data_IF_054179188746
#
_entry.id   IF_054179188746
#
_cell.length_a   1.000
_cell.length_b   1.000
_cell.length_c   1.000
_cell.angle_alpha   90.00
_cell.angle_beta   90.00
_cell.angle_gamma   90.00
#
_symmetry.space_group_name_H-M   'P 1'
#
loop_
_entity.id
_entity.type
_entity.pdbx_description
1 polymer ?
#
# COMPACT_ATOMS: atom_id res chain seq x y z
N UNK A 1 20.33 -30.26 11.82
CA UNK A 1 19.81 -29.85 10.71
C UNK A 1 18.53 -30.03 10.16
N UNK A 2 17.93 -31.15 9.95
CA UNK A 2 17.05 -31.90 9.29
C UNK A 2 15.82 -30.91 10.30
N UNK A 3 15.83 -30.74 11.37
CA UNK A 3 14.61 -30.48 12.32
C UNK A 3 14.68 -28.78 12.08
N UNK A 4 15.74 -27.86 11.64
CA UNK A 4 15.97 -26.83 11.37
C UNK A 4 15.19 -26.39 10.04
N UNK A 5 15.72 -27.07 8.97
CA UNK A 5 15.39 -27.45 7.65
C UNK A 5 13.70 -27.13 7.27
N UNK A 6 13.40 -28.04 8.40
CA UNK A 6 11.75 -28.37 8.80
C UNK A 6 10.83 -27.48 8.74
N UNK A 7 11.18 -26.68 10.10
CA UNK A 7 11.01 -25.69 10.85
C UNK A 7 10.89 -24.32 9.74
N UNK A 8 12.13 -24.01 8.64
CA UNK A 8 11.98 -23.37 7.77
C UNK A 8 11.28 -23.94 6.38
N UNK A 9 10.81 -24.76 6.20
CA UNK A 9 9.83 -24.86 5.26
C UNK A 9 8.56 -24.89 5.98
N UNK A 10 8.06 -25.59 7.36
CA UNK A 10 6.96 -25.70 7.44
C UNK A 10 6.76 -23.42 7.74
N UNK A 11 7.58 -22.81 8.09
CA UNK A 11 7.27 -21.71 8.31
C UNK A 11 7.37 -20.55 7.06
N UNK A 12 8.04 -20.85 5.95
CA UNK A 12 8.08 -20.55 4.36
C UNK A 12 6.77 -20.45 3.91
N UNK A 13 6.23 -21.37 3.91
CA UNK A 13 5.29 -22.03 3.45
C UNK A 13 3.79 -20.81 4.17
N UNK A 14 3.64 -21.31 5.14
CA UNK A 14 2.63 -20.77 6.35
C UNK A 14 2.42 -19.28 6.23
N UNK A 15 3.98 -18.67 5.92
CA UNK A 15 3.56 -17.57 6.34
C UNK A 15 4.11 -16.47 4.85
N UNK A 16 4.31 -16.94 4.07
CA UNK A 16 4.34 -15.94 2.90
C UNK A 16 2.94 -16.18 1.71
N UNK A 17 2.41 -17.18 2.29
CA UNK A 17 1.06 -17.39 1.15
C UNK A 17 1.88 -17.75 -0.14
N UNK A 18 2.86 -18.30 -0.12
CA UNK A 18 3.04 -19.06 -1.95
C UNK A 18 3.64 -20.65 -1.93
N UNK A 19 2.96 -21.34 -2.56
CA UNK A 19 3.30 -22.94 -2.98
C UNK A 19 4.80 -23.07 -3.10
N UNK A 20 5.10 -23.55 -1.92
CA UNK A 20 6.95 -23.26 -1.73
C UNK A 20 7.24 -24.73 -2.43
N UNK A 21 7.35 -24.44 -4.00
CA UNK A 21 8.11 -25.83 -4.62
C UNK A 21 9.61 -26.02 -3.86
N UNK A 22 9.20 -26.93 -3.22
CA UNK A 22 10.64 -27.74 -2.61
C UNK A 22 11.73 -28.08 -3.05
N UNK A 23 11.67 -28.43 -4.73
CA UNK A 23 12.27 -28.40 -5.60
C UNK A 23 13.55 -27.00 -5.26
N UNK A 24 13.32 -26.29 -5.11
CA UNK A 24 14.39 -24.74 -5.48
C UNK A 24 15.01 -24.73 -3.71
N UNK A 25 15.07 -25.17 -2.78
CA UNK A 25 15.73 -25.03 -1.89
C UNK A 25 17.20 -25.66 -2.01
N UNK A 26 17.78 -24.56 -2.10
CA UNK A 26 19.73 -24.62 -2.16
C UNK A 26 20.21 -24.75 -0.71
N UNK A 27 21.02 -25.68 0.08
CA UNK A 27 21.43 -25.58 1.11
C UNK A 27 23.04 -25.31 0.33
N UNK A 28 23.09 -23.66 0.39
CA UNK A 28 24.04 -23.02 0.92
C UNK A 28 24.60 -22.59 1.98
N UNK A 29 25.64 -21.71 2.51
CA UNK A 29 26.10 -21.12 3.87
C UNK A 29 24.97 -20.41 4.62
N UNK A 30 24.00 -20.31 3.99
CA UNK A 30 22.52 -19.90 4.61
C UNK A 30 21.55 -19.91 4.18
N UNK A 31 20.25 -20.26 4.52
CA UNK A 31 19.10 -20.70 3.67
C UNK A 31 18.45 -19.79 2.51
N UNK A 32 18.07 -20.24 1.53
CA UNK A 32 17.73 -19.11 0.50
C UNK A 32 16.19 -19.62 -0.32
N UNK A 33 15.64 -18.34 -0.25
CA UNK A 33 14.35 -18.76 -0.59
C UNK A 33 13.70 -17.68 -1.76
N UNK A 34 13.32 -18.46 -2.61
CA UNK A 34 13.42 -17.14 -4.42
C UNK A 34 14.30 -16.27 -4.53
N UNK A 35 15.94 -16.88 -4.41
CA UNK A 35 16.93 -16.14 -4.64
C UNK A 35 17.11 -15.10 -3.47
N UNK A 36 16.57 -14.78 -2.35
CA UNK A 36 16.76 -13.87 -1.13
C UNK A 36 17.12 -14.54 -0.04
N UNK A 37 17.91 -14.08 0.64
CA UNK A 37 18.38 -14.58 2.06
C UNK A 37 17.53 -14.42 3.41
N UNK A 38 17.43 -15.84 3.79
CA UNK A 38 17.02 -15.67 5.38
C UNK A 38 18.11 -15.27 6.34
N UNK A 39 17.61 -14.31 7.10
CA UNK A 39 18.65 -14.16 8.00
C UNK A 39 17.58 -14.38 9.67
N UNK A 40 17.90 -15.70 10.02
CA UNK A 40 17.11 -16.54 10.68
C UNK A 40 16.96 -16.59 11.80
N UNK A 41 18.06 -15.89 12.81
CA UNK A 41 18.52 -15.08 14.02
C UNK A 41 17.35 -14.11 14.30
N UNK A 42 17.25 -13.44 13.32
CA UNK A 42 16.83 -11.76 13.21
C UNK A 42 15.25 -12.03 12.87
N UNK A 43 14.85 -12.99 12.38
CA UNK A 43 13.37 -13.58 11.76
C UNK A 43 13.08 -12.43 10.22
N UNK A 44 14.37 -12.06 9.67
CA UNK A 44 14.00 -11.75 8.32
C UNK A 44 14.30 -11.65 7.26
N UNK A 45 13.63 -11.32 5.99
CA UNK A 45 14.36 -11.67 4.69
C UNK A 45 15.36 -10.66 4.14
N UNK A 46 16.36 -10.57 3.89
CA UNK A 46 17.40 -10.09 2.82
C UNK A 46 17.99 -10.30 1.88
N UNK A 47 17.62 -9.09 1.31
CA UNK A 47 18.28 -8.89 -0.38
C UNK A 47 19.81 -8.77 -0.54
N UNK A 48 19.94 -10.02 -1.44
CA UNK A 48 21.51 -10.24 -1.68
C UNK A 48 21.95 -8.67 -1.70
N UNK A 49 23.16 -8.49 -1.45
CA UNK A 49 24.43 -7.16 -1.50
C UNK A 49 24.06 -6.73 -3.11
N UNK A 50 24.41 -7.99 -3.98
CA UNK A 50 25.17 -7.67 -5.47
C UNK A 50 24.27 -7.31 -6.36
N UNK A 51 23.07 -8.21 -6.11
CA UNK A 51 21.44 -7.58 -6.61
C UNK A 51 21.10 -6.73 -6.10
N UNK A 52 21.15 -6.13 -4.78
CA UNK A 52 20.94 -4.73 -4.73
C UNK A 52 21.11 -3.55 -5.39
N UNK A 53 22.60 -3.57 -5.42
CA UNK A 53 23.49 -2.91 -5.93
C UNK A 53 23.20 -2.70 -7.30
N UNK A 54 23.20 -3.59 -8.20
CA UNK A 54 22.94 -3.64 -9.32
C UNK A 54 20.76 -3.04 -9.54
N UNK A 55 20.05 -3.37 -8.93
CA UNK A 55 19.02 -2.26 -8.57
C UNK A 55 18.59 -0.98 -8.26
N UNK A 56 19.95 -0.45 -7.26
CA UNK A 56 20.34 0.64 -7.01
C UNK A 56 20.82 1.84 -7.85
N UNK A 57 22.12 1.11 -8.72
CA UNK A 57 22.81 1.87 -9.89
C UNK A 57 21.61 1.94 -10.85
N UNK A 58 20.49 0.62 -11.31
CA UNK A 58 19.71 1.25 -12.37
C UNK A 58 18.45 2.45 -12.23
N UNK A 59 18.50 2.19 -10.40
CA UNK A 59 17.53 3.38 -10.19
C UNK A 59 18.26 4.92 -10.23
N UNK A 60 19.34 4.71 -9.94
CA UNK A 60 20.27 6.00 -9.79
C UNK A 60 20.04 6.45 -11.13
N UNK A 61 20.29 5.85 -12.34
CA UNK A 61 20.28 5.93 -13.70
C UNK A 61 18.82 6.96 -13.60
N UNK A 62 17.91 6.05 -13.77
CA UNK A 62 16.28 6.46 -13.83
C UNK A 62 16.25 7.70 -12.38
N UNK A 63 16.75 7.73 -11.93
CA UNK A 63 16.04 9.28 -11.43
C UNK A 63 16.40 10.13 -11.68
N UNK A 64 17.34 10.43 -12.82
CA UNK A 64 17.73 11.38 -13.09
C UNK A 64 16.58 12.45 -14.41
N UNK A 65 16.30 13.26 -13.96
CA UNK A 65 14.96 14.08 -15.00
C UNK A 65 15.35 14.22 -16.06
N UNK A 66 14.63 14.43 -17.13
CA UNK A 66 14.79 14.52 -18.72
C UNK A 66 15.98 14.01 -19.17
N UNK A 67 16.76 13.43 -18.58
CA UNK A 67 17.56 12.47 -18.99
C UNK A 67 17.19 11.33 -20.28
N UNK A 68 17.61 10.53 -21.11
CA UNK A 68 17.27 9.15 -21.78
C UNK A 68 17.98 7.89 -21.58
N UNK A 69 17.04 7.15 -21.27
CA UNK A 69 17.52 5.95 -21.30
C UNK A 69 16.96 4.81 -22.25
N UNK A 70 17.96 3.72 -22.17
CA UNK A 70 17.39 2.62 -22.98
C UNK A 70 16.53 1.46 -22.62
N UNK A 71 15.73 1.72 -23.77
CA UNK A 71 14.01 0.34 -22.86
C UNK A 71 14.43 -0.26 -22.28
N UNK A 72 16.04 -1.19 -22.22
CA UNK A 72 16.27 -2.64 -21.55
C UNK A 72 16.48 -2.17 -20.57
N UNK A 73 16.92 -1.28 -20.02
CA UNK A 73 17.27 -0.82 -18.75
C UNK A 73 16.31 -0.77 -17.48
N UNK A 74 14.91 -0.03 -18.23
CA UNK A 74 13.82 0.03 -17.44
C UNK A 74 12.99 -1.30 -17.16
N UNK A 75 13.45 -1.82 -18.70
CA UNK A 75 12.78 -3.58 -18.50
C UNK A 75 13.55 -4.00 -17.23
N UNK A 76 14.94 -4.38 -17.51
CA UNK A 76 15.46 -5.17 -16.72
C UNK A 76 15.29 -4.52 -15.44
N UNK A 77 15.24 -3.31 -14.92
CA UNK A 77 14.69 -2.67 -13.70
C UNK A 77 13.97 -3.09 -12.49
N UNK A 78 12.73 -3.07 -13.43
CA UNK A 78 11.39 -3.04 -13.58
C UNK A 78 11.24 -4.91 -13.64
N UNK A 79 11.66 -5.68 -13.72
CA UNK A 79 11.91 -7.14 -13.40
C UNK A 79 12.36 -7.27 -12.40
N UNK A 80 13.65 -6.29 -11.86
CA UNK A 80 14.33 -6.71 -10.42
C UNK A 80 13.49 -5.74 -9.30
N UNK A 81 12.65 -5.33 -9.78
CA UNK A 81 11.67 -4.33 -9.00
C UNK A 81 10.55 -4.89 -9.00
N UNK A 82 10.08 -5.94 -9.45
CA UNK A 82 8.75 -6.79 -9.46
C UNK A 82 9.32 -8.05 -8.43
N UNK A 83 10.15 -9.11 -8.37
CA UNK A 83 11.18 -10.06 -7.77
C UNK A 83 11.07 -9.30 -6.82
N UNK A 84 12.04 -8.09 -6.39
CA UNK A 84 11.93 -7.44 -4.90
C UNK A 84 10.52 -7.32 -4.22
N UNK A 85 9.73 -6.57 -4.91
CA UNK A 85 8.39 -6.68 -4.57
C UNK A 85 7.35 -7.69 -3.96
N UNK A 86 7.90 -8.86 -3.86
CA UNK A 86 7.35 -10.28 -3.57
C UNK A 86 7.46 -9.96 -2.20
N UNK A 87 8.60 -9.35 -1.52
CA UNK A 87 8.92 -9.23 -0.20
C UNK A 87 8.80 -7.88 0.07
N UNK A 88 9.11 -6.67 -0.08
CA UNK A 88 8.93 -5.99 -0.74
C UNK A 88 7.51 -5.32 -0.58
N UNK A 89 6.46 -5.10 0.06
CA UNK A 89 5.56 -5.08 -0.70
C UNK A 89 5.18 -3.63 -0.49
N UNK A 90 5.99 -2.80 0.01
CA UNK A 90 5.72 -1.27 -0.28
C UNK A 90 6.20 -0.75 -1.28
N UNK A 91 6.85 -1.35 -2.21
CA UNK A 91 7.44 -1.29 -4.12
C UNK A 91 6.37 -1.51 -4.87
N UNK A 92 5.61 -2.04 -4.50
CA UNK A 92 4.26 -2.24 -5.66
C UNK A 92 3.37 -1.60 -6.16
N UNK A 93 2.84 -0.70 -4.84
CA UNK A 93 2.10 1.28 -5.35
C UNK A 93 3.40 1.98 -6.19
N UNK A 94 4.48 1.67 -6.35
CA UNK A 94 5.40 2.61 -7.31
C UNK A 94 5.90 2.06 -8.45
N UNK A 95 5.50 0.54 -8.62
CA UNK A 95 5.98 0.30 -9.94
C UNK A 95 4.93 0.53 -10.93
N UNK A 96 3.84 1.48 -10.56
CA UNK A 96 3.09 1.41 -12.12
C UNK A 96 3.61 2.56 -12.96
N UNK A 97 4.40 3.75 -12.92
CA UNK A 97 5.45 4.01 -13.67
C UNK A 97 6.13 3.29 -14.83
N UNK A 98 6.63 2.52 -14.23
CA UNK A 98 7.73 1.68 -14.87
C UNK A 98 6.75 0.67 -15.84
N UNK A 99 5.26 0.08 -15.30
CA UNK A 99 4.73 -0.35 -16.24
C UNK A 99 4.22 0.63 -17.35
N UNK A 100 3.30 1.77 -16.96
CA UNK A 100 3.19 2.46 -17.95
C UNK A 100 3.89 3.08 -18.85
N UNK A 101 5.63 2.71 -18.78
CA UNK A 101 6.05 3.17 -20.25
C UNK A 101 6.48 1.81 -20.79
N UNK A 102 6.69 1.01 -20.29
CA UNK A 102 6.65 -0.43 -20.63
C UNK A 102 5.51 -0.53 -21.70
N UNK A 103 4.04 -0.34 -20.95
CA UNK A 103 3.17 -0.46 -22.17
C UNK A 103 3.25 0.88 -23.60
N UNK A 104 3.38 1.69 -22.56
CA UNK A 104 3.55 2.51 -24.21
C UNK A 104 4.24 2.44 -25.33
N UNK A 105 5.60 1.89 -25.20
CA UNK A 105 6.42 1.43 -25.88
C UNK A 105 5.88 -0.23 -26.77
N UNK A 106 5.22 -0.69 -26.42
CA UNK A 106 4.56 -2.05 -26.87
C UNK A 106 3.82 -1.90 -28.23
N UNK A 107 4.08 -2.69 -29.53
CA UNK A 107 3.70 -2.36 -30.20
C UNK A 107 2.27 -2.91 -30.08
N UNK A 108 1.46 -1.43 -30.45
CA UNK A 108 -0.30 -2.04 -30.48
C UNK A 108 -0.51 -2.97 -31.76
N UNK A 109 -0.07 -4.04 -31.62
CA UNK A 109 -0.45 -5.38 -32.96
C UNK A 109 -1.35 -5.60 -33.50
N UNK A 110 -2.64 -4.67 -33.12
CA UNK A 110 -3.68 -5.33 -33.50
C UNK A 110 -4.60 -5.00 -34.74
N UNK A 111 -4.09 -4.25 -35.08
CA UNK A 111 -4.56 -3.11 -36.35
C UNK A 111 -3.59 -4.05 -37.88
N UNK A 112 -5.25 -4.41 -38.25
CA UNK A 112 -4.79 -5.69 -39.36
C UNK A 112 -3.68 -4.08 -40.67
N UNK A 113 -2.70 -4.49 -40.92
CA UNK A 113 -2.39 -3.40 -41.75
C UNK A 113 -1.05 -2.62 -41.62
N UNK A 114 -1.08 -2.60 -40.05
CA UNK A 114 0.05 -1.72 -39.25
C UNK A 114 1.39 -2.39 -39.99
N UNK A 115 2.25 -1.18 -40.71
CA UNK A 115 3.67 -0.84 -40.64
C UNK A 115 4.31 -1.67 -39.93
N UNK A 116 5.29 -2.54 -39.95
CA UNK A 116 6.65 -2.94 -38.70
C UNK A 116 7.17 -1.37 -38.65
N UNK A 117 6.73 -1.19 -37.39
CA UNK A 117 6.88 0.34 -36.65
C UNK A 117 8.15 -0.07 -35.78
N UNK A 118 9.40 0.56 -36.28
CA UNK A 118 10.85 0.50 -35.65
C UNK A 118 10.87 0.15 -33.85
N UNK A 119 11.15 -0.84 -33.47
CA UNK A 119 11.03 -0.92 -31.97
C UNK A 119 12.13 0.50 -31.30
N UNK A 120 11.39 0.88 -30.45
CA UNK A 120 11.62 1.84 -29.26
C UNK A 120 12.92 1.52 -29.08
N UNK A 121 13.96 2.28 -29.22
CA UNK A 121 15.47 1.99 -28.16
C UNK A 121 15.77 2.51 -27.09
N UNK A 122 15.48 4.31 -27.24
CA UNK A 122 15.07 5.01 -26.00
C UNK A 122 14.30 5.47 -25.96
N UNK A 123 13.82 5.43 -24.61
CA UNK A 123 12.97 6.70 -24.09
C UNK A 123 13.66 7.88 -22.85
N UNK A 124 12.84 8.91 -23.33
CA UNK A 124 12.86 10.16 -22.19
C UNK A 124 12.05 9.89 -21.16
N UNK A 125 12.60 9.91 -20.02
CA UNK A 125 12.33 9.74 -18.27
C UNK A 125 11.79 10.66 -18.13
N UNK A 126 10.28 10.86 -17.91
CA UNK A 126 9.50 11.88 -17.20
C UNK A 126 9.20 11.76 -15.60
N UNK A 127 9.11 12.80 -15.50
CA UNK A 127 9.27 13.45 -14.00
C UNK A 127 8.35 12.26 -12.85
N UNK A 128 7.36 11.30 -13.17
CA UNK A 128 6.42 10.10 -12.86
C UNK A 128 7.26 9.16 -12.71
N UNK A 129 8.28 8.72 -13.47
CA UNK A 129 9.25 7.95 -13.56
C UNK A 129 10.30 7.98 -12.64
N UNK A 130 10.90 9.27 -12.75
CA UNK A 130 12.60 9.63 -12.02
C UNK A 130 11.50 9.29 -10.50
N UNK A 131 10.83 10.14 -10.22
CA UNK A 131 10.24 10.91 -8.76
C UNK A 131 10.48 8.96 -8.13
N UNK A 132 9.58 8.35 -8.93
CA UNK A 132 9.57 6.55 -9.18
C UNK A 132 10.83 5.84 -8.57
N UNK A 133 11.21 6.02 -9.25
CA UNK A 133 13.13 5.48 -9.03
C UNK A 133 13.34 5.82 -7.84
N UNK A 134 13.37 7.27 -7.71
CA UNK A 134 14.42 7.99 -6.37
C UNK A 134 13.55 7.59 -5.15
N UNK A 135 12.25 7.48 -5.26
CA UNK A 135 11.30 6.97 -3.90
C UNK A 135 11.83 5.35 -3.61
N UNK A 136 12.05 4.75 -4.80
CA UNK A 136 12.12 3.10 -4.75
C UNK A 136 14.10 3.34 -3.77
N UNK A 137 14.64 4.20 -4.63
CA UNK A 137 16.48 4.02 -4.31
C UNK A 137 16.60 4.56 -2.64
N UNK A 138 15.62 5.65 -2.53
CA UNK A 138 15.98 5.81 -0.89
C UNK A 138 15.33 4.68 -0.46
N UNK A 139 13.94 3.96 -0.35
CA UNK A 139 13.83 2.68 0.35
C UNK A 139 14.76 1.78 0.52
N UNK A 140 15.55 1.60 -0.57
CA UNK A 140 16.35 0.51 -0.70
C UNK A 140 18.17 0.59 0.01
N UNK A 141 18.08 2.13 -0.36
CA UNK A 141 19.75 2.47 0.61
C UNK A 141 19.38 2.70 2.06
N UNK A 142 18.16 2.64 2.38
CA UNK A 142 17.75 2.27 4.25
C UNK A 142 17.45 1.15 4.40
N UNK A 143 16.73 0.32 3.50
CA UNK A 143 16.03 -0.96 4.25
C UNK A 143 16.36 -1.86 3.35
N UNK A 144 17.53 -2.74 3.88
CA UNK A 144 18.25 -3.92 3.63
C UNK A 144 17.60 -5.79 3.73
N UNK A 145 16.40 -5.45 4.48
CA UNK A 145 15.49 -6.49 5.21
C UNK A 145 14.45 -6.36 5.32
N UNK A 146 13.28 -7.23 5.04
CA UNK A 146 12.19 -7.15 5.17
C UNK A 146 12.08 -8.12 6.36
N UNK A 147 10.97 -7.83 7.53
CA UNK A 147 10.51 -8.86 8.36
C UNK A 147 9.78 -9.63 7.98
N UNK A 148 9.99 -10.87 8.22
CA UNK A 148 9.30 -12.58 7.83
C UNK A 148 7.70 -12.01 7.76
N UNK A 149 7.11 -11.79 6.17
CA UNK A 149 5.62 -11.86 5.35
C UNK A 149 4.69 -12.48 6.59
N UNK A 150 4.59 -12.40 8.08
CA UNK A 150 3.53 -13.27 8.82
C UNK A 150 3.61 -14.05 9.65
N UNK A 151 4.93 -13.40 10.04
CA UNK A 151 5.59 -14.01 12.22
C UNK A 151 4.93 -13.13 12.47
N UNK A 152 4.37 -13.09 13.39
CA UNK A 152 2.69 -12.36 14.37
C UNK A 152 4.21 -11.30 14.84
N UNK A 153 3.81 -10.44 15.13
CA UNK A 153 4.63 -9.11 16.02
C UNK A 153 4.33 -9.86 17.65
N UNK A 154 5.55 -9.71 18.18
CA UNK A 154 5.62 -9.89 19.34
C UNK A 154 4.48 -9.58 20.45
N UNK A 155 3.91 -10.38 21.24
CA UNK A 155 2.79 -10.00 22.70
C UNK A 155 3.54 -8.84 22.94
N UNK A 156 2.64 -8.26 22.99
CA UNK A 156 2.81 -6.60 24.03
C UNK A 156 3.18 -5.31 23.21
N UNK A 157 3.14 -5.27 21.85
CA UNK A 157 2.85 -3.87 20.83
C UNK A 157 1.37 -3.45 20.80
N UNK A 158 1.06 -2.24 21.34
CA UNK A 158 -0.27 -2.17 21.40
C UNK A 158 -0.78 -2.18 19.58
N UNK A 159 -2.20 -2.72 19.74
CA UNK A 159 -2.67 -2.75 18.78
C UNK A 159 -3.79 -1.90 18.45
N UNK A 160 -4.18 -1.44 17.51
CA UNK A 160 -5.36 -0.60 17.16
C UNK A 160 -6.13 -1.35 15.21
N UNK A 161 -7.23 -1.63 16.34
CA UNK A 161 -8.59 -1.90 15.22
C UNK A 161 -9.28 -0.72 14.95
N UNK A 162 -9.23 -0.60 13.41
CA UNK A 162 -9.73 0.36 12.25
C UNK A 162 -11.14 0.15 12.02
N UNK A 163 -11.85 -0.48 12.15
CA UNK A 163 -13.38 -0.24 11.80
C UNK A 163 -13.72 0.99 10.69
N UNK A 164 -13.66 0.57 9.27
CA UNK A 164 -14.09 1.63 8.91
C UNK A 164 -15.43 1.41 7.78
N UNK A 165 -15.83 2.52 6.97
CA UNK A 165 -16.59 2.11 5.57
C UNK A 165 -17.50 3.39 5.08
N UNK A 166 -17.76 3.61 4.17
CA UNK A 166 -18.18 5.02 3.59
C UNK A 166 -19.42 4.58 3.07
N UNK A 167 -20.22 5.79 2.86
CA UNK A 167 -21.46 6.09 2.12
C UNK A 167 -21.14 6.61 0.92
N UNK A 168 -22.68 7.58 0.33
CA UNK A 168 -22.33 8.29 -0.82
C UNK A 168 -22.39 9.54 0.00
N UNK A 169 -22.21 9.61 1.10
CA UNK A 169 -22.69 11.26 1.73
C UNK A 169 -21.69 11.53 2.29
N UNK A 170 -21.15 10.37 3.32
CA UNK A 170 -19.62 10.45 3.74
C UNK A 170 -18.83 9.08 4.35
N UNK A 171 -18.10 9.23 4.64
CA UNK A 171 -16.65 8.38 5.21
C UNK A 171 -16.70 8.35 6.62
N UNK A 172 -16.65 7.25 7.48
CA UNK A 172 -15.97 7.29 8.87
C UNK A 172 -15.40 6.01 9.35
N UNK A 173 -15.19 5.45 10.47
CA UNK A 173 -14.93 4.70 11.33
C UNK A 173 -14.17 4.72 12.74
N UNK A 174 -14.54 4.17 13.51
CA UNK A 174 -13.90 3.69 14.59
C UNK A 174 -12.30 3.00 15.00
N UNK A 175 -11.83 3.19 15.97
CA UNK A 175 -10.65 2.99 16.31
C UNK A 175 -10.80 2.58 17.59
N UNK A 176 -10.61 1.16 17.72
CA UNK A 176 -10.77 0.34 19.12
C UNK A 176 -9.48 0.12 19.19
N UNK A 177 -9.03 0.14 20.46
CA UNK A 177 -7.58 -0.46 21.15
C UNK A 177 -7.64 -1.84 21.30
N UNK A 178 -6.60 -2.21 21.80
CA UNK A 178 -6.53 -3.45 21.47
C UNK A 178 -7.38 -4.06 22.99
N UNK A 179 -7.30 -3.49 24.26
CA UNK A 179 -7.93 -3.92 25.32
C UNK A 179 -9.42 -3.47 25.11
N UNK A 180 -9.58 -3.15 23.77
CA UNK A 180 -11.42 -2.89 23.57
C UNK A 180 -12.00 -1.39 24.66
N UNK A 181 -10.72 -1.03 25.23
CA UNK A 181 -11.86 0.03 26.41
C UNK A 181 -11.40 1.61 25.66
N UNK A 182 -10.76 1.97 24.73
CA UNK A 182 -10.36 3.40 24.13
C UNK A 182 -10.88 2.99 22.89
N UNK A 183 -11.84 3.95 22.75
CA UNK A 183 -12.39 4.14 21.37
C UNK A 183 -12.51 5.54 20.53
N UNK A 184 -11.98 6.12 19.28
CA UNK A 184 -11.62 6.79 18.96
C UNK A 184 -12.29 6.93 17.32
N UNK A 185 -13.02 7.82 17.48
CA UNK A 185 -14.23 8.15 15.97
C UNK A 185 -14.02 9.04 15.26
N UNK A 186 -14.11 9.29 13.94
CA UNK A 186 -13.83 10.31 12.89
C UNK A 186 -14.82 9.72 11.62
N UNK A 187 -14.95 11.12 11.33
CA UNK A 187 -16.03 11.22 10.60
C UNK A 187 -15.73 12.32 9.23
N UNK A 188 -15.66 12.20 8.36
CA UNK A 188 -15.32 13.00 6.95
C UNK A 188 -17.02 13.46 6.02
N UNK A 189 -17.44 14.10 5.89
CA UNK A 189 -18.56 14.72 4.91
C UNK A 189 -18.10 15.15 4.13
N UNK A 190 -18.46 14.57 2.96
CA UNK A 190 -18.53 14.69 1.43
C UNK A 190 -19.06 16.10 1.02
N UNK A 191 -20.17 16.77 1.65
CA UNK A 191 -20.57 18.05 1.61
C UNK A 191 -19.64 19.04 2.06
N UNK A 192 -18.78 18.92 2.72
CA UNK A 192 -17.32 19.92 3.24
C UNK A 192 -16.53 20.12 1.93
N UNK A 193 -16.30 21.23 1.80
CA UNK A 193 -15.32 21.62 0.71
C UNK A 193 -14.15 21.02 0.51
N UNK A 194 -13.22 21.01 1.63
CA UNK A 194 -12.07 20.40 1.60
C UNK A 194 -11.96 19.25 1.36
N UNK A 195 -12.80 18.14 1.74
CA UNK A 195 -13.18 16.72 1.65
C UNK A 195 -13.36 16.61 0.17
N UNK A 196 -14.21 17.59 -0.48
CA UNK A 196 -14.88 17.71 -1.58
C UNK A 196 -13.21 17.89 -2.42
N UNK A 197 -12.92 18.66 -2.24
CA UNK A 197 -11.39 18.95 -3.05
C UNK A 197 -10.47 17.82 -2.94
N UNK A 198 -9.94 17.08 -1.56
CA UNK A 198 -9.47 15.55 -1.86
C UNK A 198 -9.81 14.51 -2.67
N UNK A 199 -11.11 14.67 -2.62
CA UNK A 199 -11.61 13.14 -3.49
C UNK A 199 -11.63 13.93 -4.88
N UNK A 200 -12.01 15.21 -5.38
CA UNK A 200 -11.83 15.44 -6.74
C UNK A 200 -10.46 15.41 -7.21
N UNK A 201 -9.34 15.32 -6.53
CA UNK A 201 -7.89 15.04 -7.41
C UNK A 201 -7.78 13.75 -7.20
N UNK A 202 -8.62 12.81 -7.21
CA UNK A 202 -8.53 11.12 -7.14
C UNK A 202 -9.35 10.75 -8.00
N UNK A 203 -10.83 11.36 -7.41
CA UNK A 203 -12.30 10.89 -8.63
C UNK A 203 -13.23 12.29 -9.05
N UNK A 204 -12.38 12.95 -9.85
CA UNK A 204 -13.19 14.30 -10.83
C UNK A 204 -14.37 14.39 -10.68
N UNK A 205 -14.69 12.93 -11.75
CA UNK A 205 -16.35 12.39 -11.85
C UNK A 205 -16.92 12.28 -10.25
N UNK A 206 -16.53 12.52 -9.51
CA UNK A 206 -17.28 11.86 -8.58
C UNK A 206 -18.07 13.19 -7.51
N UNK A 207 -19.77 13.18 -7.35
CA UNK A 207 -20.48 14.22 -6.83
C UNK A 207 -21.61 13.87 -5.74
N UNK A 208 -21.31 14.61 -4.46
CA UNK A 208 -22.38 14.03 -3.44
C UNK A 208 -23.98 14.11 -3.97
N UNK A 209 -24.95 13.14 -4.00
CA UNK A 209 -26.41 13.03 -4.56
C UNK A 209 -26.52 12.33 -5.42
N UNK A 210 -25.18 12.28 -6.34
CA UNK A 210 -24.96 11.38 -7.61
C UNK A 210 -24.71 9.77 -7.33
N UNK A 211 -25.72 9.22 -8.38
CA UNK A 211 -25.21 7.29 -8.07
C UNK A 211 -23.83 7.85 -8.16
N UNK A 212 -23.24 6.89 -7.02
CA UNK A 212 -21.65 6.52 -7.21
C UNK A 212 -21.25 5.20 -8.20
N UNK A 213 -20.79 5.11 -8.84
CA UNK A 213 -20.20 3.69 -9.43
C UNK A 213 -19.26 2.94 -8.26
N UNK A 214 -19.13 1.74 -9.04
CA UNK A 214 -18.70 0.72 -8.03
C UNK A 214 -17.06 0.88 -7.66
N UNK A 215 -16.54 1.75 -8.83
CA UNK A 215 -14.93 2.38 -8.71
C UNK A 215 -14.67 3.34 -7.12
N UNK A 216 -15.72 4.81 -7.14
CA UNK A 216 -16.08 5.34 -6.33
C UNK A 216 -16.21 4.70 -5.01
N UNK A 217 -17.16 3.21 -4.58
CA UNK A 217 -17.48 3.35 -3.50
C UNK A 217 -15.98 2.65 -3.06
N UNK A 218 -15.89 1.71 -3.67
CA UNK A 218 -14.24 1.16 -3.27
C UNK A 218 -13.09 2.29 -2.65
N UNK A 219 -12.99 3.46 -3.86
CA UNK A 219 -12.07 4.73 -3.03
C UNK A 219 -12.47 5.47 -1.75
N UNK A 220 -13.89 5.54 -1.59
CA UNK A 220 -14.21 6.13 -0.58
C UNK A 220 -13.56 5.56 0.47
N UNK A 221 -14.20 4.06 0.51
CA UNK A 221 -13.99 3.09 1.87
C UNK A 221 -12.43 2.99 1.86
N UNK A 222 -11.35 3.01 1.09
CA UNK A 222 -9.93 3.08 0.83
C UNK A 222 -9.82 4.19 1.60
N UNK A 223 -10.23 5.47 1.23
CA UNK A 223 -9.80 6.76 1.70
C UNK A 223 -10.21 6.91 3.06
N UNK A 224 -11.66 6.36 3.63
CA UNK A 224 -11.67 6.08 4.92
C UNK A 224 -10.29 5.38 5.92
N UNK A 225 -10.41 4.07 5.50
CA UNK A 225 -9.17 3.17 5.80
C UNK A 225 -7.87 3.86 5.99
N UNK A 226 -7.29 4.64 5.22
CA UNK A 226 -6.16 5.55 5.15
C UNK A 226 -6.49 6.59 5.99
N UNK A 227 -7.83 7.13 6.35
CA UNK A 227 -7.47 8.07 7.20
C UNK A 227 -7.51 7.46 8.55
N UNK A 228 -7.93 6.24 8.76
CA UNK A 228 -7.43 5.44 10.09
C UNK A 228 -6.45 5.22 10.02
N UNK A 229 -5.38 4.98 9.36
CA UNK A 229 -4.01 4.57 9.39
C UNK A 229 -3.24 5.56 9.60
N UNK A 230 -3.45 6.73 8.87
CA UNK A 230 -2.71 8.20 8.89
C UNK A 230 -3.04 8.86 10.32
N UNK A 231 -3.96 8.30 11.25
CA UNK A 231 -3.96 8.66 12.32
C UNK A 231 -3.20 8.05 13.16
N UNK A 232 -2.67 6.84 13.27
CA UNK A 232 -1.79 6.43 14.49
C UNK A 232 -0.16 6.58 14.59
N UNK A 233 0.21 6.07 15.52
CA UNK A 233 1.41 6.12 15.73
C UNK A 233 2.67 5.51 14.87
N UNK A 234 3.96 5.68 13.93
CA UNK A 234 4.22 5.40 12.68
C UNK A 234 4.56 3.89 12.90
N UNK A 235 4.94 3.64 14.16
CA UNK A 235 5.34 2.24 14.83
C UNK A 235 3.82 1.32 15.37
N UNK A 236 3.17 1.99 15.47
CA UNK A 236 1.52 1.60 15.96
C UNK A 236 0.98 -0.26 15.14
N UNK A 237 0.67 -0.81 15.14
CA UNK A 237 0.27 -2.09 14.28
C UNK A 237 -1.17 -1.76 14.19
N UNK A 238 -1.62 -1.75 13.22
CA UNK A 238 -3.04 -1.60 12.93
C UNK A 238 -3.54 -2.97 12.01
N UNK A 239 -4.75 -3.54 12.17
CA UNK A 239 -5.59 -3.88 11.94
C UNK A 239 -6.91 -3.26 11.29
N UNK A 240 -7.03 -3.32 10.18
CA UNK A 240 -8.21 -2.86 9.14
C UNK A 240 -9.18 -3.54 9.15
N UNK A 241 -10.30 -3.52 9.47
CA UNK A 241 -11.77 -4.14 9.23
C UNK A 241 -12.70 -3.15 8.35
N UNK A 242 -13.16 -3.75 7.04
CA UNK A 242 -13.35 -3.08 5.59
C UNK A 242 -14.65 -4.00 5.29
N UNK A 243 -15.76 -3.67 4.74
CA UNK A 243 -16.45 -4.43 3.95
C UNK A 243 -16.47 -4.88 2.57
N UNK A 244 -15.52 -3.61 2.12
CA UNK A 244 -15.00 -3.65 0.28
C UNK A 244 -13.97 -4.92 0.78
N UNK A 245 -14.37 -5.86 -0.04
CA UNK A 245 -13.28 -6.95 -0.79
C UNK A 245 -12.12 -6.13 -1.20
N UNK A 246 -12.59 -4.96 -2.43
CA UNK A 246 -11.35 -4.54 -3.16
C UNK A 246 -10.30 -3.22 -2.37
N UNK A 247 -10.87 -2.68 -0.96
CA UNK A 247 -10.36 -1.76 -0.76
C UNK A 247 -9.13 -2.21 0.36
N UNK A 248 -10.07 -3.82 0.95
CA UNK A 248 -9.01 -4.67 1.81
C UNK A 248 -7.86 -5.56 0.46
N UNK A 249 -7.84 -5.80 -0.46
CA UNK A 249 -7.10 -6.29 -1.01
C UNK A 249 -6.29 -5.02 -1.56
N UNK A 250 -6.37 -3.99 -2.04
CA UNK A 250 -5.55 -3.04 -2.15
C UNK A 250 -4.56 -2.70 -0.89
N UNK A 251 -4.94 -3.09 0.47
CA UNK A 251 -4.44 -2.39 1.61
C UNK A 251 -3.33 -3.41 1.92
N UNK A 252 -3.73 -5.18 1.77
CA UNK A 252 -3.04 -6.06 1.75
C UNK A 252 -1.67 -6.13 0.80
N UNK A 253 -1.99 -6.33 -0.51
CA UNK A 253 -0.98 -5.66 -1.48
C UNK A 253 -0.08 -4.89 -1.42
N UNK A 254 -0.75 -3.74 -0.87
CA UNK A 254 -0.39 -2.11 -0.71
C UNK A 254 -0.46 -1.69 -2.32
N UNK A 255 -0.97 -1.99 -2.94
CA UNK A 255 -1.01 -1.89 -4.32
C UNK A 255 -2.86 -2.10 -5.02
N UNK A 256 -2.96 -1.05 -6.10
CA UNK A 256 -4.11 -0.99 -6.55
C UNK A 256 -4.27 -0.82 -8.22
N UNK A 257 -5.01 -1.77 -9.03
CA UNK A 257 -5.22 -1.73 -10.63
C UNK A 257 -5.40 -0.45 -10.62
N UNK A 258 -6.49 0.28 -9.95
CA UNK A 258 -7.08 1.08 -10.15
C UNK A 258 -6.30 2.26 -10.24
N UNK A 259 -6.10 3.63 -11.35
CA UNK A 259 -5.04 4.79 -10.72
C UNK A 259 -5.45 5.61 -9.76
N UNK A 260 -7.11 6.05 -9.58
CA UNK A 260 -7.23 6.37 -8.34
C UNK A 260 -7.08 5.85 -7.27
N UNK A 261 -7.35 4.59 -6.82
CA UNK A 261 -6.84 3.47 -5.55
C UNK A 261 -5.16 3.66 -5.32
N UNK A 262 -4.25 3.12 -6.62
CA UNK A 262 -3.26 2.82 -6.54
C UNK A 262 -2.02 4.85 -6.52
N UNK A 263 -2.89 5.32 -6.55
CA UNK A 263 -2.53 7.17 -6.11
C UNK A 263 -2.70 7.23 -4.58
N UNK A 264 -3.51 7.04 -4.04
CA UNK A 264 -4.21 6.84 -2.72
C UNK A 264 -3.21 5.62 -1.70
N UNK A 265 -2.82 4.88 -2.69
CA UNK A 265 -2.00 3.66 -1.70
C UNK A 265 -0.52 4.38 -1.92
N UNK A 266 -0.23 4.98 -2.75
CA UNK A 266 1.47 5.35 -3.51
C UNK A 266 1.10 6.81 -1.62
N UNK A 267 0.42 7.12 -1.98
CA UNK A 267 0.45 8.47 -0.37
C UNK A 267 0.33 7.61 0.63
N UNK A 268 -0.22 6.51 1.18
CA UNK A 268 0.14 5.86 2.50
C UNK A 268 1.56 5.23 2.59
N UNK A 269 1.63 4.44 1.30
CA UNK A 269 3.35 4.12 1.68
C UNK A 269 4.24 4.98 1.91
N UNK A 270 4.20 6.21 1.33
CA UNK A 270 5.37 7.16 1.16
C UNK A 270 4.88 8.09 2.43
N UNK A 271 3.72 7.94 3.32
CA UNK A 271 3.40 8.58 4.38
C UNK A 271 3.71 7.88 5.65
N UNK A 272 3.50 6.72 5.52
CA UNK A 272 4.34 5.07 6.25
C UNK A 272 5.54 4.68 5.93
N UNK A 273 6.34 4.96 5.30
CA UNK A 273 7.71 4.31 5.10
C UNK A 273 7.97 3.01 5.89
N UNK A 274 7.89 2.64 7.40
CA UNK A 274 7.40 1.83 8.10
C UNK A 274 6.33 0.72 7.88
N UNK A 275 5.27 1.00 6.97
CA UNK A 275 4.33 0.30 6.61
C UNK A 275 5.15 -1.38 5.84
N UNK A 276 4.97 -1.91 6.83
CA UNK A 276 5.28 -3.42 6.13
C UNK A 276 3.64 -4.57 6.84
N UNK A 277 3.95 -5.68 5.84
CA UNK A 277 2.66 -6.03 5.84
C UNK A 277 2.76 -7.06 7.67
N UNK A 278 3.77 -6.94 8.61
CA UNK A 278 3.91 -7.32 9.90
C UNK A 278 2.94 -6.11 10.51
N UNK A 279 3.03 -4.75 10.14
CA UNK A 279 2.48 -3.57 11.07
C UNK A 279 1.61 -3.13 10.48
N UNK A 280 0.40 -4.00 9.03
CA UNK A 280 -0.69 -3.30 9.01
C UNK A 280 -1.27 -4.68 8.34
N UNK A 281 -2.35 -5.11 8.64
CA UNK A 281 -3.40 -6.03 8.37
C UNK A 281 -4.96 -5.68 8.00
N UNK A 282 -5.51 -6.19 6.66
CA UNK A 282 -6.88 -5.70 6.60
C UNK A 282 -7.42 -7.45 6.48
N UNK A 283 -9.02 -6.69 6.36
CA UNK A 283 -9.43 -8.06 6.74
C UNK A 283 -11.47 -7.52 6.43
N UNK A 284 -11.60 -8.44 5.17
CA UNK A 284 -12.97 -8.18 4.87
C UNK A 284 -13.91 -8.92 5.90
N UNK A 285 -14.32 -7.73 6.63
CA UNK A 285 -15.95 -8.14 7.19
C UNK A 285 -17.10 -8.40 6.74
N UNK A 286 -18.26 -9.02 6.95
CA UNK A 286 -19.40 -8.75 6.46
C UNK A 286 -20.70 -7.61 7.02
N UNK A 287 -20.76 -6.77 5.70
CA UNK A 287 -21.77 -5.69 6.08
C UNK A 287 -22.12 -5.43 7.50
N UNK A 288 -22.95 -6.64 8.06
CA UNK A 288 -23.81 -7.21 9.28
C UNK A 288 -22.82 -6.82 10.28
N UNK A 289 -21.83 -7.11 10.04
CA UNK A 289 -20.40 -6.71 11.40
C UNK A 289 -19.75 -5.30 11.30
N UNK A 290 -20.36 -4.57 10.34
CA UNK A 290 -19.38 -3.30 10.49
C UNK A 290 -20.45 -1.91 10.46
N UNK A 291 -21.82 -2.52 11.67
CA UNK A 291 -22.95 -1.88 12.12
C UNK A 291 -22.23 -0.29 12.68
N UNK A 292 -21.19 -0.36 13.62
CA UNK A 292 -20.48 0.72 14.10
C UNK A 292 -19.88 2.17 12.79
N UNK A 293 -19.29 1.09 11.41
CA UNK A 293 -18.63 2.23 10.83
C UNK A 293 -19.78 2.62 10.14
N UNK A 294 -20.40 1.65 9.35
CA UNK A 294 -21.62 1.95 8.81
C UNK A 294 -22.89 3.31 9.17
N UNK A 295 -22.68 3.07 10.39
CA UNK A 295 -23.72 4.18 11.52
C UNK A 295 -23.38 5.33 11.13
N UNK A 296 -21.36 5.21 11.47
CA UNK A 296 -21.09 6.56 11.16
C UNK A 296 -20.64 7.32 10.02
N UNK A 297 -20.87 6.50 8.84
CA UNK A 297 -20.13 6.85 7.64
C UNK A 297 -22.15 7.21 6.65
N UNK A 298 -23.12 7.27 7.80
CA UNK A 298 -24.51 7.16 7.28
C UNK A 298 -25.48 7.81 7.95
N UNK A 299 -24.96 8.03 9.82
CA UNK A 299 -25.87 8.98 10.55
C UNK A 299 -25.59 9.96 10.12
N UNK A 300 -24.90 10.59 9.85
CA UNK A 300 -24.40 12.37 9.72
C UNK A 300 -23.64 12.63 11.10
N UNK A 301 -22.51 13.86 11.17
CA UNK A 301 -22.11 13.83 11.97
C UNK A 301 -22.48 14.21 13.46
N UNK A 302 -23.78 15.39 13.46
CA UNK A 302 -24.35 14.99 14.83
C UNK A 302 -25.15 13.98 15.09
N UNK A 303 -25.95 13.64 14.42
CA UNK A 303 -26.48 12.20 15.48
C UNK A 303 -25.05 11.15 15.51
N UNK A 304 -24.08 11.01 14.83
CA UNK A 304 -23.08 10.10 15.81
C UNK A 304 -22.27 10.44 17.08
N UNK A 305 -22.18 12.03 16.91
CA UNK A 305 -21.78 12.76 17.97
C UNK A 305 -22.44 12.42 18.93
N UNK A 306 -24.00 13.11 19.14
CA UNK A 306 -24.61 12.82 20.05
C UNK A 306 -24.60 11.04 20.70
N UNK A 307 -24.72 10.13 19.81
CA UNK A 307 -24.57 8.81 19.84
C UNK A 307 -23.42 8.43 20.91
N UNK A 308 -22.49 8.91 21.03
CA UNK A 308 -21.18 8.40 21.22
C UNK A 308 -20.72 9.65 22.65
N UNK A 309 -21.61 10.82 23.17
CA UNK A 309 -21.68 11.93 23.57
C UNK A 309 -21.72 11.50 25.69
N UNK A 310 -22.48 10.08 25.48
CA UNK A 310 -22.09 9.60 26.90
C UNK A 310 -21.05 8.83 27.41
N UNK A 311 -20.19 8.32 26.82
CA UNK A 311 -19.45 7.88 27.23
C UNK A 311 -17.88 8.03 27.18
N UNK A 312 -17.50 8.00 28.40
CA UNK A 312 -16.18 8.37 29.06
C UNK A 312 -14.73 8.09 28.10
N UNK A 313 -14.79 6.90 27.97
CA UNK A 313 -13.65 6.13 27.25
C UNK A 313 -13.67 6.48 25.66
N UNK A 314 -14.84 7.18 24.57
CA UNK A 314 -15.32 7.71 23.70
C UNK A 314 -14.78 9.22 23.06
N UNK A 315 -13.93 9.29 22.61
CA UNK A 315 -13.25 10.56 21.74
C UNK A 315 -13.49 10.26 20.13
N UNK A 316 -13.70 11.85 19.93
CA UNK A 316 -13.79 12.19 18.43
C UNK A 316 -12.72 12.48 17.98
N UNK A 317 -12.04 11.66 17.02
CA UNK A 317 -10.26 12.04 16.50
C UNK A 317 -10.79 13.06 15.43
N UNK A 318 -10.11 14.39 15.57
CA UNK A 318 -9.78 15.51 14.66
C UNK A 318 -9.45 14.96 13.71
N UNK A 319 -9.41 14.99 12.17
CA UNK A 319 -9.07 14.53 10.83
C UNK A 319 -7.91 15.30 9.81
N UNK A 320 -8.38 16.89 10.30
CA UNK A 320 -7.86 17.80 9.53
C UNK A 320 -6.95 17.66 9.16
N UNK A 321 -5.74 17.57 10.13
CA UNK A 321 -4.03 17.38 9.82
C UNK A 321 -3.86 16.39 9.13
N UNK A 322 -4.76 15.12 9.14
CA UNK A 322 -4.58 14.27 7.99
C UNK A 322 -5.23 14.31 6.80
N UNK A 323 -6.58 14.78 6.73
CA UNK A 323 -7.17 15.35 4.93
C UNK A 323 -5.87 16.41 4.58
N UNK A 324 -5.73 17.44 5.32
CA UNK A 324 -4.24 18.19 4.58
C UNK A 324 -2.95 17.07 4.07
N UNK A 325 -2.58 16.06 4.51
CA UNK A 325 -1.71 15.67 4.48
C UNK A 325 -1.66 14.70 3.24
N UNK A 326 -2.72 14.13 3.28
CA UNK A 326 -3.83 13.65 1.92
C UNK A 326 -3.29 14.35 0.78
N UNK A 327 -4.10 15.67 0.78
CA UNK A 327 -3.90 16.39 -0.15
C UNK A 327 -2.65 17.48 -0.88
N UNK A 328 -1.48 17.23 -0.32
CA UNK A 328 -0.17 17.85 0.04
C UNK A 328 0.94 16.43 -1.05
N UNK A 329 1.34 17.21 -2.34
CA UNK A 329 1.95 16.29 -2.60
C UNK A 329 3.61 15.66 -2.06
N UNK A 330 3.63 14.46 -2.03
CA UNK A 330 4.74 14.31 -0.79
C UNK A 330 5.84 14.72 -1.64
N UNK A 331 6.47 15.26 -2.63
CA UNK A 331 7.27 15.50 -3.05
C UNK A 331 8.52 16.65 -2.21
N UNK A 332 7.58 17.26 -1.72
CA UNK A 332 7.97 18.28 -0.61
C UNK A 332 8.85 17.73 0.76
N UNK A 333 8.72 16.42 0.89
CA UNK A 333 9.16 15.69 2.04
C UNK A 333 10.30 14.99 1.91
N UNK A 334 11.13 15.15 0.70
CA UNK A 334 12.36 13.69 0.45
C UNK A 334 13.30 14.47 -0.68
N UNK A 335 12.77 15.82 -0.82
CA UNK A 335 13.86 16.63 -1.52
C UNK A 335 14.72 17.22 -0.94
#
# INVERSE_FOLDING_TARGET
MARTTVLVLLLTDFILDVDVALDKFFCSSGPKVLGFELDLPRLRVVLPVEKRALIIESLTELSRKASTAPVQLVEKTLGRLVWASSIFHRLRSQLRPFFGVIKAIEPKSKERGAVKRRRVRRIRIGSSLAEAASYIKGILDNVTASPFPGLVPSLGEERAVIMCDASTKAAGGAIVSEDGRKIEWYHMDFTCAEVQAIIADYIPSFRVGDRPESGHMCFLELLSAVVGILSRPEDQMVLVMCDNSAAVNALCKLYAKSAALNKLMRLLTMSRPSLTTPLMKAIHVEGVSNVVADTISRAGYTVTRNMWSGFDDVKELRIDKILRSIRQPIAAKWL
#
